data_IF_868303880075
#
_entry.id   IF_868303880075
#
_cell.length_a   1.000
_cell.length_b   1.000
_cell.length_c   1.000
_cell.angle_alpha   90.00
_cell.angle_beta   90.00
_cell.angle_gamma   90.00
#
_symmetry.space_group_name_H-M   'P 1'
#
loop_
_entity.id
_entity.type
_entity.pdbx_description
1 polymer ?
#
# COMPACT_ATOMS: atom_id res chain seq x y z
N UNK A 1 -13.31 28.64 -18.14
CA UNK A 1 -12.95 27.53 -18.75
C UNK A 1 -11.93 26.57 -17.76
N UNK A 2 -10.59 27.72 -18.06
CA UNK A 2 -9.37 27.12 -17.60
C UNK A 2 -9.24 27.29 -15.84
N UNK A 3 -9.49 28.29 -15.57
CA UNK A 3 -9.72 28.50 -13.74
C UNK A 3 -10.53 27.48 -13.30
N UNK A 4 -11.22 26.89 -14.08
CA UNK A 4 -12.49 26.02 -13.38
C UNK A 4 -12.08 24.75 -13.03
N UNK A 5 -11.36 24.46 -13.82
CA UNK A 5 -10.85 23.24 -14.40
C UNK A 5 -9.39 23.01 -13.75
N UNK A 6 -8.49 24.28 -13.12
CA UNK A 6 -7.49 23.84 -12.00
C UNK A 6 -7.61 24.14 -10.84
N UNK A 7 -8.99 24.56 -10.10
CA UNK A 7 -9.55 24.48 -9.20
C UNK A 7 -9.92 22.88 -8.91
N UNK A 8 -10.48 22.22 -9.77
CA UNK A 8 -10.97 20.44 -9.63
C UNK A 8 -9.59 20.02 -9.26
N UNK A 9 -8.66 20.12 -10.01
CA UNK A 9 -7.27 19.67 -9.85
C UNK A 9 -7.34 19.84 -8.92
N UNK A 10 -6.89 20.80 -8.21
CA UNK A 10 -6.39 21.66 -7.46
C UNK A 10 -7.37 20.98 -5.79
N UNK A 11 -8.29 20.22 -6.12
CA UNK A 11 -9.08 19.64 -4.96
C UNK A 11 -8.74 19.11 -3.82
N UNK A 12 -7.60 18.13 -4.52
CA UNK A 12 -7.11 17.32 -2.96
C UNK A 12 -6.04 18.02 -2.30
N UNK A 13 -5.71 19.38 -3.18
CA UNK A 13 -4.21 20.17 -2.59
C UNK A 13 -4.74 21.00 -1.38
N UNK A 14 -6.54 21.70 -1.55
CA UNK A 14 -7.36 22.14 -0.70
C UNK A 14 -7.80 21.62 0.26
N UNK A 15 -8.01 20.23 0.31
CA UNK A 15 -9.13 19.75 1.23
C UNK A 15 -7.89 19.33 2.16
N UNK A 16 -6.72 18.61 1.42
CA UNK A 16 -5.68 18.48 2.18
C UNK A 16 -5.02 19.70 3.19
N UNK A 17 -4.68 20.82 2.62
CA UNK A 17 -4.18 21.83 3.13
C UNK A 17 -5.09 22.44 4.47
N UNK A 18 -6.61 22.52 4.19
CA UNK A 18 -7.70 22.80 5.07
C UNK A 18 -7.74 21.71 6.48
N UNK A 19 -7.63 20.18 5.75
CA UNK A 19 -7.18 19.37 6.65
C UNK A 19 -6.26 19.72 7.65
N UNK A 20 -4.61 19.56 7.33
CA UNK A 20 -3.23 19.85 8.33
C UNK A 20 -4.33 21.18 9.12
N UNK A 21 -4.12 22.17 8.34
CA UNK A 21 -4.22 23.78 9.06
C UNK A 21 -5.57 23.17 10.39
N UNK A 22 -6.85 23.18 9.49
CA UNK A 22 -7.63 23.02 10.35
C UNK A 22 -8.30 21.89 11.46
N UNK A 23 -7.53 21.12 11.41
CA UNK A 23 -7.18 19.55 12.53
C UNK A 23 -8.05 18.60 12.10
N UNK A 24 -8.95 18.51 10.73
CA UNK A 24 -9.48 17.98 10.27
C UNK A 24 -9.79 16.56 9.74
N UNK A 25 -9.36 15.56 10.17
CA UNK A 25 -9.19 13.92 9.76
C UNK A 25 -10.66 13.78 8.42
N UNK A 26 -11.70 14.69 8.86
CA UNK A 26 -12.26 14.44 7.43
C UNK A 26 -11.67 14.98 6.45
N UNK A 27 -11.67 16.28 6.78
CA UNK A 27 -10.76 16.72 5.13
C UNK A 27 -9.81 16.18 4.22
N UNK A 28 -8.88 15.16 5.54
CA UNK A 28 -7.61 14.74 5.17
C UNK A 28 -8.47 13.50 4.23
N UNK A 29 -9.56 12.97 4.81
CA UNK A 29 -10.17 11.76 3.98
C UNK A 29 -11.04 12.32 2.58
N UNK A 30 -10.94 13.12 2.09
CA UNK A 30 -11.86 14.00 1.41
C UNK A 30 -10.55 14.11 0.43
N UNK A 31 -9.38 14.53 0.84
CA UNK A 31 -8.39 14.69 0.19
C UNK A 31 -7.81 13.20 -0.90
N UNK A 32 -7.38 12.97 0.04
CA UNK A 32 -7.36 11.13 -0.38
C UNK A 32 -7.97 10.47 -1.00
N UNK A 33 -9.77 10.93 -0.81
CA UNK A 33 -11.07 10.61 -1.51
C UNK A 33 -10.82 10.99 -3.44
N UNK A 34 -10.33 12.29 -3.11
CA UNK A 34 -10.37 13.24 -4.43
C UNK A 34 -9.05 13.14 -5.55
N UNK A 35 -7.81 12.45 -4.76
CA UNK A 35 -7.19 11.91 -5.26
C UNK A 35 -7.25 10.57 -5.89
N UNK A 36 -7.83 9.43 -5.03
CA UNK A 36 -7.80 8.23 -5.53
C UNK A 36 -9.24 8.60 -7.18
N UNK A 37 -10.50 9.23 -6.63
CA UNK A 37 -11.10 9.46 -8.07
C UNK A 37 -10.94 9.57 -9.06
N UNK A 38 -9.29 10.72 -9.05
CA UNK A 38 -9.04 11.18 -10.47
C UNK A 38 -7.62 10.41 -10.57
N UNK A 39 -7.10 9.22 -10.18
CA UNK A 39 -6.18 8.09 -10.24
C UNK A 39 -7.54 6.97 -11.20
N UNK A 40 -8.51 6.73 -10.62
CA UNK A 40 -9.67 5.98 -10.99
C UNK A 40 -10.14 6.54 -12.29
N UNK A 41 -10.77 7.45 -12.61
CA UNK A 41 -10.99 8.25 -14.19
C UNK A 41 -9.83 8.37 -15.04
N UNK A 42 -8.46 8.44 -14.52
CA UNK A 42 -7.30 8.27 -15.19
C UNK A 42 -7.58 6.75 -15.55
N UNK A 43 -7.59 5.90 -15.04
CA UNK A 43 -7.26 4.46 -15.18
C UNK A 43 -8.74 4.34 -16.08
N UNK A 44 -9.00 4.43 -15.77
CA UNK A 44 -10.73 3.99 -16.89
C UNK A 44 -10.32 4.58 -18.27
N UNK A 45 -10.22 6.02 -18.22
CA UNK A 45 -9.98 6.24 -19.61
C UNK A 45 -9.06 6.24 -20.38
N UNK A 46 -7.48 5.24 -19.46
CA UNK A 46 -6.31 4.23 -20.47
C UNK A 46 -6.52 3.44 -20.99
N UNK A 47 -7.86 2.81 -20.34
CA UNK A 47 -8.52 1.44 -21.27
C UNK A 47 -8.16 1.61 -22.46
N UNK A 48 -8.21 0.42 -23.49
CA UNK A 48 -7.54 0.77 -24.90
C UNK A 48 -9.07 1.03 -25.43
N UNK A 49 -10.15 0.18 -24.86
CA UNK A 49 -11.32 0.44 -25.27
C UNK A 49 -11.78 1.79 -25.52
N UNK A 50 -11.69 2.65 -24.55
CA UNK A 50 -12.64 3.86 -23.98
C UNK A 50 -11.46 4.77 -24.55
N UNK A 51 -10.28 4.42 -24.19
CA UNK A 51 -9.58 5.43 -25.26
C UNK A 51 -9.79 5.70 -26.86
N UNK A 52 -9.90 4.58 -27.10
CA UNK A 52 -10.06 4.24 -28.93
C UNK A 52 -11.40 4.99 -29.66
N UNK A 53 -12.20 5.35 -28.26
CA UNK A 53 -13.51 6.45 -28.36
C UNK A 53 -13.50 8.19 -28.56
N UNK A 54 -12.36 7.99 -27.40
CA UNK A 54 -11.95 9.32 -27.15
C UNK A 54 -11.43 10.12 -28.72
N UNK A 55 -11.02 9.89 -29.97
CA UNK A 55 -10.35 10.54 -31.10
C UNK A 55 -9.34 11.22 -30.62
N UNK A 56 -9.15 12.51 -31.18
CA UNK A 56 -8.13 12.67 -30.61
C UNK A 56 -7.85 13.49 -29.54
N UNK A 57 -8.74 13.37 -28.41
CA UNK A 57 -8.23 13.53 -26.95
C UNK A 57 -7.66 12.43 -26.36
N UNK A 58 -8.19 10.96 -27.20
CA UNK A 58 -7.44 10.21 -26.73
C UNK A 58 -5.88 10.06 -26.70
N UNK A 59 -5.14 10.66 -27.65
CA UNK A 59 -3.90 10.81 -27.96
C UNK A 59 -3.36 11.28 -26.87
N UNK A 60 -4.12 12.36 -26.40
CA UNK A 60 -3.34 13.28 -25.13
C UNK A 60 -3.50 12.28 -23.90
N UNK A 61 -3.70 11.57 -23.94
CA UNK A 61 -3.80 10.45 -23.11
C UNK A 61 -2.36 9.35 -22.34
N UNK A 62 -1.22 9.80 -21.54
CA UNK A 62 -0.51 8.74 -21.21
C UNK A 62 -1.03 7.85 -20.73
N UNK A 63 -0.76 6.83 -21.58
CA UNK A 63 -1.77 5.15 -20.91
C UNK A 63 -0.40 4.48 -19.86
N UNK A 64 -1.67 4.22 -19.09
CA UNK A 64 -0.70 3.55 -17.91
C UNK A 64 -0.96 1.91 -18.57
N UNK A 65 0.33 1.47 -19.89
CA UNK A 65 0.69 0.39 -20.59
C UNK A 65 1.14 -0.52 -19.42
N UNK A 66 0.89 -0.42 -18.35
CA UNK A 66 1.15 -1.46 -16.86
C UNK A 66 0.99 -2.67 -16.93
N UNK A 67 0.36 -3.40 -18.00
CA UNK A 67 -0.28 -4.99 -18.01
C UNK A 67 0.74 -5.63 -19.53
N UNK A 68 1.49 -4.88 -20.43
CA UNK A 68 2.33 -5.32 -21.20
C UNK A 68 3.56 -5.29 -21.15
N UNK A 69 4.26 -3.86 -20.20
CA UNK A 69 5.87 -3.99 -20.50
C UNK A 69 6.34 -4.88 -19.56
N UNK A 70 7.59 -5.34 -19.65
CA UNK A 70 8.77 -6.63 -19.26
C UNK A 70 8.85 -5.92 -17.42
N UNK A 71 8.80 -6.94 -16.51
CA UNK A 71 9.56 -6.29 -15.56
C UNK A 71 11.05 -5.74 -14.97
N UNK A 72 11.32 -4.54 -14.60
CA UNK A 72 12.27 -4.21 -14.61
C UNK A 72 13.11 -3.76 -13.35
N UNK A 73 12.38 -3.59 -12.22
CA UNK A 73 12.32 -3.24 -11.14
C UNK A 73 12.00 -4.22 -9.76
N UNK A 74 12.94 -4.41 -9.25
CA UNK A 74 13.15 -5.71 -8.13
C UNK A 74 14.04 -5.50 -7.22
N UNK A 75 14.25 -6.44 -6.48
CA UNK A 75 15.11 -7.28 -5.41
C UNK A 75 15.77 -8.31 -5.41
N UNK A 76 17.47 -8.22 -4.58
CA UNK A 76 18.00 -9.11 -4.54
C UNK A 76 18.26 -10.12 -5.95
N UNK A 77 18.19 -8.91 -6.80
CA UNK A 77 18.59 -9.62 -8.44
C UNK A 77 17.42 -10.19 -9.26
N UNK A 78 15.98 -10.29 -8.58
CA UNK A 78 14.62 -10.52 -8.83
C UNK A 78 14.06 -9.12 -9.69
N UNK A 79 13.74 -8.90 -11.20
CA UNK A 79 12.86 -8.33 -11.62
C UNK A 79 11.18 -8.58 -11.26
N UNK A 80 10.58 -7.71 -10.71
CA UNK A 80 9.34 -8.48 -10.05
C UNK A 80 8.34 -7.45 -10.49
N UNK A 81 8.40 -6.10 -10.82
CA UNK A 81 7.59 -5.25 -11.11
C UNK A 81 8.12 -3.73 -12.46
N UNK A 82 7.08 -3.41 -13.09
CA UNK A 82 7.40 -2.78 -13.74
C UNK A 82 7.52 -1.42 -13.55
N UNK A 83 7.86 -0.30 -14.14
CA UNK A 83 8.33 0.97 -13.92
C UNK A 83 7.15 1.46 -13.71
N UNK A 84 5.75 1.48 -14.09
CA UNK A 84 4.92 2.20 -14.00
C UNK A 84 3.96 1.57 -12.83
N UNK A 85 3.84 -0.31 -12.27
CA UNK A 85 3.64 -0.42 -11.42
C UNK A 85 4.46 -0.54 -9.83
N UNK A 86 5.97 -0.01 -10.03
CA UNK A 86 6.63 0.44 -9.00
C UNK A 86 6.19 1.94 -8.76
N UNK A 87 6.10 2.49 -9.95
CA UNK A 87 5.54 4.44 -9.71
C UNK A 87 3.85 4.13 -8.55
N UNK A 88 2.96 3.59 -9.57
CA UNK A 88 1.48 3.13 -8.72
C UNK A 88 1.56 2.86 -7.03
N UNK A 89 3.09 1.70 -6.70
CA UNK A 89 3.30 1.26 -5.39
C UNK A 89 3.29 2.81 -4.57
N UNK A 90 4.37 3.33 -5.21
CA UNK A 90 5.37 4.73 -4.70
C UNK A 90 3.96 5.86 -4.64
N UNK A 91 3.08 5.83 -5.48
CA UNK A 91 1.74 6.78 -5.59
C UNK A 91 1.22 6.42 -4.06
N UNK A 92 0.61 5.20 -3.85
CA UNK A 92 0.00 4.49 -3.04
C UNK A 92 0.65 4.37 -1.34
N UNK A 93 2.19 4.36 -1.38
CA UNK A 93 2.66 4.36 0.08
C UNK A 93 2.85 5.82 0.18
N UNK A 94 3.14 6.78 -0.67
CA UNK A 94 3.15 7.95 -0.80
C UNK A 94 1.25 8.89 0.22
N UNK A 95 0.18 8.02 -0.51
CA UNK A 95 -0.70 8.18 0.12
C UNK A 95 -1.07 7.98 1.48
N UNK A 96 -0.76 6.64 1.71
CA UNK A 96 -0.66 5.83 3.44
C UNK A 96 0.41 7.05 4.50
N UNK A 97 1.80 7.35 3.45
CA UNK A 97 2.22 7.93 4.77
C UNK A 97 1.58 9.41 4.98
N UNK A 98 0.80 10.07 3.55
CA UNK A 98 0.23 11.39 3.92
C UNK A 98 -1.00 11.19 4.95
N UNK A 99 -2.04 10.19 4.92
CA UNK A 99 -2.56 9.60 5.69
C UNK A 99 -2.68 9.62 7.61
N UNK A 100 -1.58 8.71 7.56
CA UNK A 100 -0.86 8.89 8.86
C UNK A 100 -0.33 9.92 9.40
N UNK A 101 0.33 10.31 8.64
CA UNK A 101 1.15 11.51 8.96
C UNK A 101 -0.06 12.60 9.46
N UNK A 102 -0.83 12.70 8.43
CA UNK A 102 -1.79 13.86 9.34
C UNK A 102 -2.84 13.34 10.27
N UNK A 103 -3.31 12.17 10.44
CA UNK A 103 -4.38 12.12 11.45
C UNK A 103 -3.34 11.68 13.02
N UNK A 104 -2.06 11.48 12.37
CA UNK A 104 -1.00 11.21 13.95
C UNK A 104 -0.60 12.80 14.56
N UNK A 105 -1.00 13.64 13.40
CA UNK A 105 -0.69 15.06 13.83
C UNK A 105 -1.93 15.63 14.52
N UNK A 106 -2.84 15.06 14.18
CA UNK A 106 -4.31 15.87 14.64
C UNK A 106 -4.67 14.94 16.38
N UNK A 107 -4.23 13.65 16.23
CA UNK A 107 -4.18 13.18 17.19
C UNK A 107 -3.41 13.23 18.82
N UNK A 108 -2.25 14.06 18.01
CA UNK A 108 -1.13 14.15 19.24
C UNK A 108 -1.36 15.87 19.35
N UNK A 109 -1.82 16.44 18.73
CA UNK A 109 -2.46 17.90 18.81
C UNK A 109 -3.54 17.94 19.71
N UNK A 110 -4.54 17.40 19.23
CA UNK A 110 -5.39 17.39 20.15
C UNK A 110 -5.37 16.82 21.63
N UNK A 111 -4.44 15.94 21.84
CA UNK A 111 -4.18 15.30 23.07
C UNK A 111 -3.20 16.49 23.55
N UNK A 112 -2.16 17.01 23.27
CA UNK A 112 -1.36 18.04 23.57
C UNK A 112 -2.09 19.11 24.21
N UNK A 113 -3.38 19.95 23.27
CA UNK A 113 -4.21 20.72 23.99
C UNK A 113 -4.89 20.47 25.32
N UNK A 114 -5.17 18.84 25.25
CA UNK A 114 -6.22 18.79 26.49
C UNK A 114 -5.29 18.76 28.01
N UNK A 115 -4.20 18.29 27.72
CA UNK A 115 -3.18 18.50 28.96
C UNK A 115 -3.39 19.85 29.99
N UNK A 116 -3.32 19.71 31.48
CA UNK A 116 -3.13 20.70 31.88
C UNK A 116 -1.64 21.66 31.48
N UNK A 117 -1.78 23.02 31.51
CA UNK A 117 -0.30 24.02 31.10
C UNK A 117 0.73 23.58 32.29
N UNK A 118 0.61 22.73 33.64
CA UNK A 118 1.62 22.38 34.38
C UNK A 118 2.00 21.14 34.08
N UNK A 119 1.21 19.99 32.84
CA UNK A 119 2.05 18.94 32.42
C UNK A 119 2.63 19.11 31.76
N UNK A 120 2.33 20.34 30.54
CA UNK A 120 3.32 20.44 29.41
C UNK A 120 4.90 21.20 29.77
N UNK A 121 4.74 21.81 31.01
CA UNK A 121 6.42 21.76 31.48
C UNK A 121 6.83 21.16 32.16
N UNK A 122 6.47 20.00 32.80
CA UNK A 122 7.21 18.68 32.98
C UNK A 122 7.54 18.03 31.94
N UNK A 123 8.93 17.77 32.53
CA UNK A 123 10.27 17.24 31.65
C UNK A 123 9.64 15.96 31.77
N UNK A 124 8.82 15.34 32.54
CA UNK A 124 8.17 13.88 32.15
C UNK A 124 7.56 13.33 31.53
N UNK A 125 6.54 14.43 31.19
CA UNK A 125 4.92 14.20 30.34
C UNK A 125 6.45 14.29 29.06
N UNK A 126 6.84 15.25 28.98
CA UNK A 126 7.80 15.65 27.87
C UNK A 126 8.07 14.49 27.07
N UNK A 127 8.88 13.95 27.91
CA UNK A 127 9.42 12.33 27.65
C UNK A 127 9.02 11.49 26.93
N UNK A 128 7.99 11.21 27.88
CA UNK A 128 6.45 10.33 27.21
C UNK A 128 6.43 10.92 26.11
N UNK A 129 5.46 12.04 25.92
CA UNK A 129 4.87 12.39 24.41
C UNK A 129 5.95 11.86 23.32
N UNK A 130 7.16 12.37 23.69
CA UNK A 130 8.27 11.63 22.73
C UNK A 130 8.97 10.63 22.42
N UNK A 131 8.57 10.07 23.68
CA UNK A 131 8.52 8.15 23.60
C UNK A 131 7.57 7.66 22.50
N UNK A 132 5.98 8.21 22.59
CA UNK A 132 5.05 7.44 22.71
C UNK A 132 5.34 8.21 20.74
N UNK A 133 5.35 9.31 20.48
CA UNK A 133 5.73 9.78 19.36
C UNK A 133 7.20 9.52 18.11
N UNK A 134 8.22 8.85 18.65
CA UNK A 134 9.10 8.32 18.27
C UNK A 134 8.67 6.61 17.67
N UNK A 135 8.10 6.17 18.62
CA UNK A 135 7.48 4.69 18.75
C UNK A 135 6.40 5.32 17.60
N UNK A 136 5.88 5.88 17.53
CA UNK A 136 4.71 5.41 16.44
C UNK A 136 5.13 6.27 14.85
N UNK A 137 6.35 6.69 14.82
CA UNK A 137 7.24 7.09 14.12
C UNK A 137 7.96 6.01 13.47
N UNK A 138 9.17 5.44 14.09
CA UNK A 138 9.59 3.45 13.53
C UNK A 138 8.21 3.00 13.25
N UNK A 139 6.99 2.41 14.27
CA UNK A 139 6.11 1.54 13.33
C UNK A 139 5.93 1.67 12.46
N UNK A 140 5.35 3.42 11.82
CA UNK A 140 4.78 3.83 10.85
C UNK A 140 5.32 3.68 9.49
N UNK A 141 6.78 4.03 9.58
CA UNK A 141 8.07 3.90 9.08
C UNK A 141 8.28 2.22 8.44
N UNK A 142 8.67 1.54 9.60
CA UNK A 142 8.68 0.39 9.34
C UNK A 142 7.73 -1.00 8.73
N UNK A 143 6.33 -0.42 8.96
CA UNK A 143 5.20 -1.02 8.44
C UNK A 143 5.02 -0.39 6.92
N UNK A 144 5.37 0.60 6.41
CA UNK A 144 5.09 0.89 5.21
C UNK A 144 5.66 0.27 4.12
N UNK A 145 7.23 0.63 4.80
CA UNK A 145 8.58 -0.27 4.32
C UNK A 145 7.87 -1.69 3.92
N UNK A 146 7.75 -2.38 5.06
CA UNK A 146 7.24 -3.74 4.83
C UNK A 146 6.21 -4.12 3.85
N UNK A 147 5.26 -2.85 4.11
CA UNK A 147 4.06 -3.00 3.06
C UNK A 147 4.31 -2.60 2.04
N UNK A 148 4.91 -1.99 1.35
CA UNK A 148 5.56 -1.77 0.07
C UNK A 148 6.32 -2.79 -0.74
N UNK A 149 7.36 -3.41 0.07
CA UNK A 149 8.51 -4.90 -0.40
C UNK A 149 7.31 -5.74 -0.80
N UNK A 150 5.94 -6.27 0.51
CA UNK A 150 5.55 -7.38 0.27
C UNK A 150 4.23 -6.93 -0.53
N UNK A 151 3.93 -6.17 -1.01
CA UNK A 151 3.24 -5.33 -2.59
C UNK A 151 4.01 -5.77 -3.40
N UNK A 152 5.15 -5.37 -3.63
CA UNK A 152 6.19 -6.15 -4.64
C UNK A 152 6.62 -7.19 -5.00
N UNK A 153 6.59 -7.94 -4.02
CA UNK A 153 6.58 -9.27 -4.49
C UNK A 153 5.80 -9.91 -4.77
N UNK A 154 4.66 -9.81 -3.96
CA UNK A 154 3.11 -10.10 -4.42
C UNK A 154 2.23 -9.84 -5.65
N UNK A 155 3.31 -8.61 -6.29
CA UNK A 155 2.64 -8.37 -7.59
C UNK A 155 3.81 -9.23 -8.82
N UNK A 156 5.05 -9.91 -8.22
CA UNK A 156 5.86 -10.16 -9.28
C UNK A 156 5.77 -11.98 -9.06
N UNK A 157 5.34 -12.09 -8.18
CA UNK A 157 4.93 -13.71 -7.56
C UNK A 157 5.16 -14.60 -8.72
N UNK A 158 4.20 -14.37 -9.56
CA UNK A 158 4.57 -15.05 -10.81
C UNK A 158 5.72 -15.15 -11.62
N UNK A 159 6.45 -14.06 -11.48
CA UNK A 159 7.75 -14.11 -12.47
C UNK A 159 8.27 -14.58 -11.30
N UNK A 160 8.84 -14.80 -10.11
CA UNK A 160 9.98 -15.62 -9.83
C UNK A 160 9.57 -17.67 -9.62
N UNK A 161 7.98 -17.31 -9.55
CA UNK A 161 7.90 -19.11 -9.50
C UNK A 161 8.86 -19.49 -10.77
N UNK A 162 8.34 -18.94 -12.14
CA UNK A 162 8.91 -19.01 -13.27
C UNK A 162 9.85 -19.13 -13.57
N UNK A 163 10.39 -18.28 -12.97
CA UNK A 163 12.34 -17.95 -12.84
C UNK A 163 12.96 -19.38 -12.48
N UNK A 164 12.07 -19.78 -10.66
CA UNK A 164 12.79 -20.84 -9.87
C UNK A 164 12.51 -22.27 -10.74
N UNK A 165 11.83 -22.34 -11.30
CA UNK A 165 11.39 -23.82 -12.47
C UNK A 165 12.33 -23.13 -13.15
N UNK A 166 12.53 -22.71 -14.06
CA UNK A 166 13.28 -22.30 -15.60
C UNK A 166 14.90 -22.63 -14.70
N UNK A 167 15.49 -22.42 -13.58
CA UNK A 167 16.76 -22.77 -13.02
C UNK A 167 16.64 -24.24 -12.58
N UNK A 168 15.56 -24.42 -11.62
CA UNK A 168 15.70 -25.90 -11.30
C UNK A 168 15.73 -27.23 -12.28
N UNK A 169 14.47 -26.81 -13.05
CA UNK A 169 14.49 -27.99 -13.98
C UNK A 169 14.88 -27.88 -15.31
N UNK A 170 15.63 -26.84 -15.73
CA UNK A 170 16.24 -26.75 -17.30
C UNK A 170 14.90 -26.93 -18.11
N UNK A 171 14.04 -26.57 -17.68
CA UNK A 171 12.49 -27.29 -18.61
C UNK A 171 12.76 -25.94 -20.07
N UNK A 172 12.94 -26.34 -20.98
CA UNK A 172 12.43 -25.59 -22.53
C UNK A 172 10.89 -24.82 -22.65
N UNK A 173 10.10 -25.60 -21.90
CA UNK A 173 8.67 -25.01 -20.97
C UNK A 173 8.82 -24.01 -20.62
N UNK A 174 9.27 -23.92 -19.54
CA UNK A 174 9.25 -22.26 -18.65
C UNK A 174 9.90 -20.87 -19.53
N UNK A 175 10.83 -21.36 -20.31
CA UNK A 175 10.94 -20.41 -21.27
C UNK A 175 9.81 -20.01 -22.23
N UNK A 176 9.01 -21.29 -23.09
CA UNK A 176 8.21 -21.33 -23.63
C UNK A 176 6.47 -20.49 -23.35
N UNK A 177 6.81 -20.78 -21.87
CA UNK A 177 5.36 -20.40 -21.21
C UNK A 177 5.79 -18.78 -20.62
N UNK A 178 6.93 -18.37 -20.43
CA UNK A 178 7.63 -16.84 -20.35
C UNK A 178 7.35 -16.38 -21.65
N UNK A 179 7.40 -16.35 -22.71
CA UNK A 179 7.56 -15.79 -24.08
C UNK A 179 6.18 -15.59 -24.73
N UNK A 180 5.16 -16.32 -24.22
CA UNK A 180 3.95 -16.33 -24.83
C UNK A 180 2.86 -15.59 -23.74
N UNK A 181 2.75 -14.65 -23.87
CA UNK A 181 1.39 -13.66 -23.20
C UNK A 181 0.21 -14.41 -23.19
N UNK A 182 -0.31 -15.20 -24.59
CA UNK A 182 -1.83 -16.08 -23.90
C UNK A 182 -1.14 -17.30 -23.08
N UNK A 183 -0.47 -17.99 -23.33
CA UNK A 183 -0.03 -18.96 -21.94
C UNK A 183 0.43 -18.56 -20.71
N UNK A 184 1.14 -17.59 -20.75
CA UNK A 184 1.31 -16.76 -19.33
C UNK A 184 -0.14 -16.32 -18.57
N UNK A 185 -1.16 -15.96 -19.35
CA UNK A 185 -2.54 -15.63 -18.78
C UNK A 185 -3.38 -16.66 -18.55
N UNK A 186 -3.11 -18.01 -19.87
CA UNK A 186 -4.07 -18.92 -19.07
C UNK A 186 -3.49 -20.05 -18.79
N UNK A 187 -2.47 -20.46 -18.77
CA UNK A 187 -1.64 -21.62 -17.80
C UNK A 187 -0.67 -21.25 -16.80
N UNK A 188 0.01 -19.88 -16.88
CA UNK A 188 0.83 -19.58 -16.30
C UNK A 188 0.29 -19.29 -14.59
N UNK A 189 -0.87 -18.57 -15.06
CA UNK A 189 -1.66 -18.27 -13.44
C UNK A 189 -1.90 -19.73 -12.99
N UNK A 190 -2.81 -20.56 -13.63
CA UNK A 190 -2.86 -22.10 -12.68
C UNK A 190 -1.56 -22.44 -12.03
N UNK A 191 -0.72 -22.69 -13.06
CA UNK A 191 0.48 -23.58 -12.36
C UNK A 191 1.44 -22.46 -11.27
N UNK A 192 0.96 -21.33 -11.34
CA UNK A 192 1.86 -20.77 -10.35
C UNK A 192 0.89 -20.98 -9.25
N UNK A 193 -0.27 -20.84 -9.35
CA UNK A 193 -1.19 -20.91 -8.16
C UNK A 193 -1.02 -22.53 -7.37
N UNK A 194 -0.81 -23.65 -8.25
CA UNK A 194 -0.16 -25.08 -8.06
C UNK A 194 0.87 -24.70 -7.23
N UNK A 195 1.57 -24.17 -7.64
CA UNK A 195 3.32 -23.95 -7.39
C UNK A 195 3.24 -23.41 -5.54
N UNK A 196 2.41 -22.21 -6.04
CA UNK A 196 1.92 -21.48 -4.45
C UNK A 196 1.64 -22.85 -3.57
N UNK A 197 0.95 -23.29 -4.12
CA UNK A 197 -0.01 -24.42 -3.39
C UNK A 197 0.85 -25.29 -2.51
N UNK A 198 2.07 -25.71 -3.69
CA UNK A 198 3.15 -26.81 -3.34
C UNK A 198 4.17 -25.78 -2.47
N UNK A 199 4.46 -24.52 -2.30
CA UNK A 199 5.20 -23.84 -1.56
C UNK A 199 4.93 -23.84 0.11
N UNK A 200 3.35 -23.26 0.17
CA UNK A 200 2.43 -23.45 1.04
C UNK A 200 2.35 -24.71 1.83
N UNK A 201 2.19 -25.58 1.49
CA UNK A 201 2.29 -27.38 2.20
C UNK A 201 3.72 -27.77 2.35
N UNK A 202 4.84 -27.13 1.32
CA UNK A 202 6.55 -27.01 2.45
C UNK A 202 6.60 -26.00 3.48
N UNK A 203 6.19 -24.57 3.37
CA UNK A 203 6.09 -24.09 4.40
C UNK A 203 5.48 -24.61 6.09
N UNK A 204 4.36 -25.11 5.75
CA UNK A 204 3.66 -25.86 6.97
C UNK A 204 5.05 -26.69 7.88
N UNK A 205 6.29 -27.19 7.26
CA UNK A 205 7.35 -27.68 8.09
C UNK A 205 8.46 -26.69 8.33
N UNK A 206 8.57 -25.93 7.55
CA UNK A 206 10.02 -24.55 8.25
C UNK A 206 8.88 -23.45 9.25
N UNK A 207 7.68 -22.88 9.23
CA UNK A 207 7.25 -22.89 10.03
C UNK A 207 6.20 -22.87 11.00
N UNK A 208 6.67 -22.94 12.31
CA UNK A 208 6.46 -23.30 13.31
C UNK A 208 4.63 -22.72 14.14
N UNK A 209 3.35 -22.77 12.90
CA UNK A 209 2.18 -22.62 13.20
C UNK A 209 1.51 -22.29 14.20
N UNK A 210 1.88 -23.55 14.92
CA UNK A 210 1.28 -23.48 16.62
C UNK A 210 2.21 -21.98 17.54
N UNK A 211 3.27 -22.14 17.51
CA UNK A 211 3.34 -20.58 18.02
C UNK A 211 3.27 -19.23 17.58
N UNK A 212 3.02 -19.28 16.09
CA UNK A 212 2.43 -18.42 15.38
C UNK A 212 1.21 -17.36 15.98
N UNK A 213 0.20 -18.86 15.44
CA UNK A 213 -1.27 -18.80 15.82
C UNK A 213 -1.25 -18.47 17.85
N UNK A 214 -0.12 -19.11 18.66
CA UNK A 214 -0.35 -18.52 19.83
C UNK A 214 0.19 -17.02 20.19
N UNK A 215 0.85 -16.73 19.71
CA UNK A 215 1.16 -15.07 19.53
C UNK A 215 0.06 -14.51 19.11
N UNK A 216 -0.62 -14.66 17.77
CA UNK A 216 -1.96 -13.65 17.48
C UNK A 216 -3.25 -14.04 18.59
N UNK A 217 -3.55 -14.91 19.49
CA UNK A 217 -4.20 -14.97 20.44
C UNK A 217 -4.14 -14.44 21.73
N UNK A 218 -2.84 -14.33 22.27
CA UNK A 218 -2.21 -13.73 23.30
C UNK A 218 -2.11 -12.46 22.52
N UNK A 219 -2.17 -11.27 21.46
CA UNK A 219 -2.06 -9.95 21.38
C UNK A 219 -3.52 -9.89 20.98
N UNK A 220 -4.45 -10.75 20.88
CA UNK A 220 -5.94 -10.70 20.61
C UNK A 220 -6.49 -10.14 22.25
N UNK A 221 -6.13 -11.52 23.17
CA UNK A 221 -6.90 -11.39 24.43
C UNK A 221 -5.82 -10.05 25.45
N UNK A 222 -5.27 -9.35 24.75
CA UNK A 222 -4.85 -8.42 25.77
C UNK A 222 -5.80 -6.87 25.52
N UNK A 223 -6.79 -7.40 24.96
CA UNK A 223 -8.23 -6.13 25.28
C UNK A 223 -8.27 -5.89 26.65
N UNK A 224 -8.14 -5.06 27.41
CA UNK A 224 -8.93 -4.98 28.50
C UNK A 224 -10.31 -5.23 28.97
N UNK A 225 -10.43 -6.36 29.59
CA UNK A 225 -12.16 -6.52 29.85
C UNK A 225 -12.75 -5.17 30.03
N UNK A 226 -13.69 -4.32 29.71
CA UNK A 226 -14.43 -3.17 30.16
C UNK A 226 -14.84 -3.43 31.92
N UNK A 227 -14.14 -2.67 32.11
CA UNK A 227 -14.26 -2.45 34.09
C UNK A 227 -16.15 -2.77 34.47
N UNK A 228 -16.60 -3.24 34.72
CA UNK A 228 -17.60 -3.61 35.28
C UNK A 228 -17.79 -2.65 36.43
N UNK A 229 -19.02 -1.63 36.00
CA UNK A 229 -19.38 -0.52 37.25
C UNK A 229 -20.21 -1.10 38.52
N UNK A 230 -19.45 -0.83 39.12
CA UNK A 230 -19.98 -1.55 40.47
C UNK A 230 -20.94 -0.70 40.60
N UNK A 231 -22.43 -1.34 41.04
CA UNK A 231 -24.26 -0.65 41.55
C UNK A 231 -23.51 -0.59 42.80
N UNK A 232 -23.90 1.00 43.00
CA UNK A 232 -23.81 0.98 44.51
C UNK A 232 -25.16 1.93 44.64
#
# INVERSE_FOLDING_TARGET
LSLVILFIYLLPVIMGTRGIWGLSRRSIGWAIGFTLLFLAIHAILTFPLIKSQLGDWGSNLISLESQVSDPTVGFLGFDLVTPEQFSLIMIAVLIMVFQESGFGVIRYLEYAYRLPESCKRDPEYVRQMDNVLNGHLRHTAGFLTVTGLVTMIALGFHSVLLEVVRNSTGSQWAAQVSESIELSLTYGLVISALLFLSLVAILRFFVPWQRVWGLIESMSNNQPEPVKEKEF
#
